data_IF_209783881841
#
_entry.id   IF_209783881841
#
_cell.length_a   1.000
_cell.length_b   1.000
_cell.length_c   1.000
_cell.angle_alpha   90.00
_cell.angle_beta   90.00
_cell.angle_gamma   90.00
#
_symmetry.space_group_name_H-M   'P 1'
#
loop_
_entity.id
_entity.type
_entity.pdbx_description
1 polymer ?
#
# COMPACT_ATOMS: atom_id res chain seq x y z
N UNK A 1 10.24 -3.34 -11.45
CA UNK A 1 10.05 -2.70 -10.03
C UNK A 1 9.23 -3.01 -8.85
N UNK A 2 9.94 -2.84 -7.61
CA UNK A 2 9.71 -3.09 -6.38
C UNK A 2 9.09 -2.05 -5.32
N UNK A 3 7.58 -2.92 -5.46
CA UNK A 3 6.48 -2.12 -4.80
C UNK A 3 6.60 -2.88 -3.27
N UNK A 4 6.27 -1.73 -2.32
CA UNK A 4 5.06 -2.17 -1.44
C UNK A 4 3.87 -1.72 -0.79
N UNK A 5 2.54 -2.40 0.08
CA UNK A 5 1.66 -2.02 -0.37
C UNK A 5 1.12 -1.73 1.28
N UNK A 6 0.82 -0.98 1.45
CA UNK A 6 0.30 -0.33 2.86
C UNK A 6 -1.09 -0.67 2.97
N UNK A 7 -1.55 -1.36 4.09
CA UNK A 7 -3.11 -1.37 4.34
C UNK A 7 -3.86 -1.92 5.65
N UNK A 8 -5.13 -1.55 5.67
CA UNK A 8 -5.51 -1.71 7.24
C UNK A 8 -6.74 -2.37 7.39
N UNK A 9 -7.21 -3.33 6.23
CA UNK A 9 -8.33 -4.44 6.70
C UNK A 9 -7.99 -5.41 5.52
N UNK A 10 -9.58 -5.17 5.11
CA UNK A 10 -9.37 -7.19 4.56
C UNK A 10 -8.60 -7.04 2.87
N UNK A 11 -7.68 -6.02 2.84
CA UNK A 11 -6.41 -6.48 1.42
C UNK A 11 -7.13 -6.68 0.32
N UNK A 12 -8.53 -6.14 -0.14
CA UNK A 12 -9.39 -7.10 -1.44
C UNK A 12 -8.59 -6.09 -2.93
N UNK A 13 -7.74 -4.49 -2.27
CA UNK A 13 -7.09 -4.04 -3.47
C UNK A 13 -5.68 -5.02 -3.37
N UNK A 14 -5.14 -5.37 -1.96
CA UNK A 14 -4.03 -6.21 -2.17
C UNK A 14 -4.54 -7.72 -2.80
N UNK A 15 -5.45 -8.25 -2.57
CA UNK A 15 -5.52 -9.38 -3.96
C UNK A 15 -5.94 -9.25 -4.93
N UNK A 16 -6.11 -8.22 -5.15
CA UNK A 16 -6.34 -7.91 -6.65
C UNK A 16 -5.58 -7.57 -7.42
N UNK A 17 -4.31 -6.84 -6.70
CA UNK A 17 -3.14 -6.64 -7.42
C UNK A 17 -2.08 -7.58 -7.46
N UNK A 18 -2.24 -8.86 -6.66
CA UNK A 18 -1.67 -10.17 -6.30
C UNK A 18 -2.07 -10.82 -7.48
N UNK A 19 -3.34 -11.11 -7.95
CA UNK A 19 -3.62 -12.04 -8.89
C UNK A 19 -4.00 -11.60 -10.45
N UNK A 20 -3.74 -9.45 -10.49
CA UNK A 20 -3.31 -9.52 -11.78
C UNK A 20 -1.70 -9.46 -12.16
N UNK A 21 -1.05 -9.61 -10.91
CA UNK A 21 0.56 -9.85 -11.20
C UNK A 21 0.60 -11.47 -11.62
N UNK A 22 -0.12 -12.26 -11.21
CA UNK A 22 -0.05 -13.65 -11.24
C UNK A 22 -0.72 -13.79 -12.55
N UNK A 23 -1.48 -13.53 -13.09
CA UNK A 23 -2.33 -13.23 -14.29
C UNK A 23 -1.24 -12.74 -15.26
N UNK A 24 -0.27 -11.99 -14.97
CA UNK A 24 0.93 -11.36 -16.31
C UNK A 24 0.47 -10.13 -16.80
N UNK A 25 -0.64 -9.28 -15.93
CA UNK A 25 -1.28 -7.59 -16.65
C UNK A 25 -0.33 -7.21 -15.57
N UNK A 26 0.49 -7.44 -14.71
CA UNK A 26 1.26 -6.52 -14.21
C UNK A 26 2.86 -6.97 -13.74
N UNK A 27 3.78 -6.74 -14.52
CA UNK A 27 5.45 -6.50 -13.88
C UNK A 27 5.81 -6.19 -13.12
N UNK A 28 5.34 -6.20 -11.85
CA UNK A 28 5.86 -6.25 -10.58
C UNK A 28 6.33 -6.67 -9.80
N UNK A 29 7.27 -6.58 -8.22
CA UNK A 29 7.58 -7.52 -6.67
C UNK A 29 7.05 -6.89 -6.29
N UNK A 30 6.10 -7.37 -5.90
CA UNK A 30 4.96 -7.30 -4.19
C UNK A 30 6.52 -8.07 -3.39
N UNK A 31 7.29 -7.23 -3.08
CA UNK A 31 8.16 -6.98 -2.02
C UNK A 31 7.64 -7.58 -0.30
N UNK A 32 6.45 -6.17 0.02
CA UNK A 32 6.41 -6.27 1.46
C UNK A 32 5.19 -5.64 1.85
N UNK A 33 4.34 -6.22 2.50
CA UNK A 33 2.59 -5.55 3.15
C UNK A 33 2.86 -5.32 4.82
N UNK A 34 2.74 -3.82 4.60
CA UNK A 34 2.29 -3.28 5.89
C UNK A 34 1.14 -2.82 6.12
N UNK A 35 0.47 -3.51 7.34
CA UNK A 35 -0.42 -3.24 7.62
C UNK A 35 -0.82 -2.53 9.17
N UNK A 36 -1.76 -1.29 9.35
CA UNK A 36 -1.92 -0.35 10.09
C UNK A 36 -2.43 -1.48 11.36
N UNK A 37 -2.91 -2.45 11.35
CA UNK A 37 -3.42 -3.31 12.06
C UNK A 37 -3.26 -4.61 11.68
N UNK A 38 -2.58 -5.29 12.99
CA UNK A 38 -2.44 -6.73 13.32
C UNK A 38 -3.15 -7.47 12.41
N UNK A 39 -4.68 -7.37 13.20
CA UNK A 39 -5.63 -8.43 12.86
C UNK A 39 -6.12 -8.15 11.25
N UNK A 40 -5.76 -7.31 10.66
CA UNK A 40 -5.93 -7.32 9.11
C UNK A 40 -5.97 -8.35 8.24
N UNK A 41 -7.42 -8.99 7.65
CA UNK A 41 -7.53 -9.67 6.89
C UNK A 41 -6.27 -9.72 5.75
N UNK A 42 -6.07 -8.99 5.09
CA UNK A 42 -4.95 -8.26 3.87
C UNK A 42 -3.50 -9.13 4.46
N UNK A 43 -3.35 -9.30 5.38
CA UNK A 43 -2.11 -9.85 6.00
C UNK A 43 -2.02 -12.03 5.34
N UNK A 44 -3.53 -11.74 5.44
CA UNK A 44 -3.29 -13.29 5.56
C UNK A 44 -3.17 -13.59 3.61
N UNK A 45 -3.31 -12.93 2.39
CA UNK A 45 -3.22 -12.45 1.30
C UNK A 45 -1.43 -12.53 0.94
N UNK A 46 -0.87 -11.35 1.63
CA UNK A 46 1.05 -11.29 1.76
C UNK A 46 1.25 -12.93 1.97
N UNK A 47 0.47 -13.41 2.89
CA UNK A 47 1.46 -14.53 3.47
C UNK A 47 1.40 -15.82 2.94
N UNK A 48 -0.32 -15.99 1.80
CA UNK A 48 -0.85 -16.75 1.17
C UNK A 48 0.37 -16.38 -0.58
N UNK A 49 0.48 -15.44 -0.75
CA UNK A 49 1.49 -14.66 -1.60
C UNK A 49 2.96 -15.13 -1.49
N UNK A 50 4.01 -15.34 -0.69
CA UNK A 50 4.80 -15.95 0.55
C UNK A 50 5.22 -14.27 0.08
N UNK A 51 5.08 -13.06 0.59
CA UNK A 51 5.00 -11.61 0.02
C UNK A 51 5.81 -11.28 1.89
N UNK A 52 6.40 -10.79 2.56
CA UNK A 52 7.25 -10.27 3.34
C UNK A 52 6.05 -9.36 3.80
N UNK A 53 5.44 -9.50 5.12
CA UNK A 53 4.56 -8.38 5.84
C UNK A 53 4.57 -8.52 7.44
N UNK A 54 3.99 -7.14 7.48
CA UNK A 54 4.07 -7.20 9.30
C UNK A 54 2.88 -5.85 9.66
N UNK A 55 2.58 -5.92 10.59
CA UNK A 55 1.77 -4.51 11.49
C UNK A 55 2.69 -3.38 11.78
N UNK A 56 2.28 -2.64 11.79
CA UNK A 56 2.95 -1.31 12.67
C UNK A 56 1.51 0.12 12.76
N UNK A 57 1.22 -0.16 13.59
CA UNK A 57 0.53 0.42 14.85
C UNK A 57 0.57 1.88 14.83
N UNK A 58 -0.10 2.96 14.65
CA UNK A 58 0.03 4.00 15.28
C UNK A 58 -0.17 4.56 16.62
N UNK A 59 -0.61 3.65 17.02
CA UNK A 59 -0.76 4.05 18.96
C UNK A 59 0.39 3.81 19.45
N UNK A 60 1.22 2.84 18.67
CA UNK A 60 2.38 2.21 19.52
C UNK A 60 3.27 3.66 19.46
N UNK A 61 3.24 4.94 18.76
CA UNK A 61 4.03 6.04 18.48
C UNK A 61 3.67 7.34 19.18
N UNK A 62 4.39 7.74 19.46
CA UNK A 62 3.95 8.99 20.47
C UNK A 62 3.64 10.38 19.64
N UNK A 63 4.76 10.38 18.48
CA UNK A 63 4.26 11.51 17.08
C UNK A 63 4.43 10.79 16.02
N UNK A 64 4.04 11.72 14.69
CA UNK A 64 3.79 11.36 13.63
C UNK A 64 5.16 10.93 12.86
N UNK A 65 6.23 11.72 13.41
CA UNK A 65 7.47 11.23 12.39
C UNK A 65 7.85 10.24 12.81
N UNK A 66 7.79 9.84 14.14
CA UNK A 66 8.14 8.19 14.51
C UNK A 66 7.77 7.04 13.54
N UNK A 67 6.20 7.71 13.44
CA UNK A 67 5.23 6.37 13.10
C UNK A 67 5.81 6.24 11.25
N UNK A 68 5.64 7.69 10.81
CA UNK A 68 6.35 7.59 9.14
C UNK A 68 7.59 7.05 9.09
N UNK A 69 8.26 7.05 10.12
CA UNK A 69 9.89 6.36 9.64
C UNK A 69 9.73 5.11 10.34
N UNK A 70 8.86 4.35 10.89
CA UNK A 70 8.89 3.02 11.17
C UNK A 70 7.90 2.42 10.15
N UNK A 71 7.25 3.15 9.59
CA UNK A 71 6.61 2.58 8.08
C UNK A 71 7.10 2.33 7.30
N UNK A 72 8.52 3.22 6.91
CA UNK A 72 9.27 3.69 5.49
C UNK A 72 10.48 3.05 5.56
N UNK A 73 11.32 3.06 6.91
CA UNK A 73 12.18 2.18 7.25
C UNK A 73 12.42 0.82 6.34
N UNK A 74 11.49 -0.11 6.61
CA UNK A 74 11.46 -1.63 5.68
C UNK A 74 11.57 -1.33 4.64
N UNK A 75 10.98 -0.28 3.81
CA UNK A 75 10.91 -0.12 2.19
C UNK A 75 12.23 0.09 1.93
N UNK A 76 12.85 1.26 2.94
CA UNK A 76 14.25 1.74 2.64
C UNK A 76 15.06 0.51 2.28
N UNK A 77 14.63 -0.72 3.30
CA UNK A 77 15.55 -1.90 3.54
C UNK A 77 15.46 -3.28 2.15
N UNK A 78 14.15 -2.76 1.61
CA UNK A 78 13.93 -3.47 0.70
C UNK A 78 13.91 -3.05 -0.69
N UNK A 79 14.34 -1.82 -0.84
CA UNK A 79 14.86 -1.02 -2.26
C UNK A 79 13.07 -0.86 -2.39
N UNK A 80 12.34 -1.05 -2.12
CA UNK A 80 11.27 -0.06 -2.84
C UNK A 80 11.42 0.84 -3.77
N UNK A 81 10.89 1.13 -4.38
CA UNK A 81 10.20 1.75 -5.88
C UNK A 81 9.19 3.03 -5.25
N UNK A 82 8.07 2.15 -5.18
CA UNK A 82 6.94 2.34 -5.19
C UNK A 82 5.71 2.03 -3.71
N UNK A 83 5.23 3.04 -3.27
CA UNK A 83 4.50 2.47 -2.22
C UNK A 83 2.52 2.44 -2.54
N UNK A 84 2.21 1.50 -2.76
CA UNK A 84 0.68 1.58 -2.97
C UNK A 84 -0.14 1.63 -1.46
N UNK A 85 -1.12 2.26 -1.54
CA UNK A 85 -2.07 2.65 -0.34
C UNK A 85 -3.14 1.97 -1.12
N UNK A 86 -2.99 0.85 -0.24
CA UNK A 86 -4.57 0.34 -0.50
C UNK A 86 -5.40 0.33 0.21
N UNK A 87 -6.18 0.80 0.62
CA UNK A 87 -7.78 0.29 2.04
C UNK A 87 -6.71 1.12 3.03
N UNK A 88 -5.47 1.85 3.30
CA UNK A 88 -5.52 2.13 4.38
C UNK A 88 -5.46 3.58 4.77
N UNK A 89 -6.02 2.99 5.78
CA UNK A 89 -7.10 4.05 7.22
C UNK A 89 -5.95 5.16 7.72
N UNK A 90 -5.00 5.20 7.91
CA UNK A 90 -3.85 5.85 8.93
C UNK A 90 -3.61 6.98 7.99
N UNK A 91 -3.20 8.42 8.50
CA UNK A 91 -2.75 9.39 8.28
C UNK A 91 -1.17 8.73 7.93
N UNK A 92 -0.77 9.11 7.27
CA UNK A 92 1.09 9.07 7.81
C UNK A 92 1.83 10.26 6.99
N UNK A 93 2.45 10.78 7.58
CA UNK A 93 3.32 11.75 6.71
C UNK A 93 4.81 10.79 5.81
N UNK A 94 4.66 11.45 4.47
CA UNK A 94 5.83 11.02 3.35
C UNK A 94 6.95 11.30 4.15
N UNK A 95 7.99 10.91 3.96
CA UNK A 95 9.49 11.19 3.72
C UNK A 95 10.01 11.71 2.48
N UNK A 96 10.75 12.56 2.68
CA UNK A 96 11.23 13.19 1.28
C UNK A 96 12.25 12.41 0.40
N UNK A 97 12.23 11.61 0.65
CA UNK A 97 13.17 10.28 -0.46
C UNK A 97 11.82 9.19 -1.11
N UNK A 98 10.66 9.27 -0.69
CA UNK A 98 9.34 8.95 -0.81
C UNK A 98 8.46 9.90 -1.64
N UNK A 99 8.98 11.18 -1.65
CA UNK A 99 7.96 12.11 -2.45
C UNK A 99 7.93 11.59 -3.66
N UNK A 100 6.33 11.60 -4.15
CA UNK A 100 6.09 11.17 -5.91
C UNK A 100 6.37 9.35 -5.77
N UNK A 101 6.38 9.46 -4.95
CA UNK A 101 6.65 7.52 -4.62
C UNK A 101 5.44 6.66 -4.13
N UNK A 102 4.23 7.92 -3.69
CA UNK A 102 3.43 7.19 -2.60
C UNK A 102 2.03 7.20 -3.66
N UNK A 103 1.55 5.91 -3.63
CA UNK A 103 0.24 6.05 -4.76
C UNK A 103 -0.99 5.21 -3.82
N UNK A 104 -2.13 6.22 -3.83
CA UNK A 104 -3.06 6.42 -3.02
C UNK A 104 -4.05 5.32 -3.84
N UNK A 105 -4.46 4.42 -3.84
CA UNK A 105 -5.93 3.50 -4.55
C UNK A 105 -7.38 3.09 -3.74
N UNK A 106 -7.83 3.91 -3.88
CA UNK A 106 -9.67 3.74 -3.70
C UNK A 106 -10.04 2.70 -4.39
N UNK A 107 -10.31 1.22 -4.43
CA UNK A 107 -10.77 0.27 -5.46
C UNK A 107 -12.26 0.05 -5.49
N UNK A 108 -12.58 0.37 -4.13
CA UNK A 108 -14.32 0.49 -3.54
C UNK A 108 -14.91 1.31 -4.62
N UNK A 109 -14.13 2.80 -5.34
CA UNK A 109 -14.98 3.46 -5.97
C UNK A 109 -14.47 3.69 -6.98
N UNK A 110 -13.54 2.41 -7.51
CA UNK A 110 -13.36 2.35 -9.19
C UNK A 110 -14.67 1.74 -9.90
N UNK A 111 -14.77 0.75 -9.76
CA UNK A 111 -16.19 0.10 -10.34
C UNK A 111 -17.01 1.20 -10.68
N UNK A 112 -17.68 1.92 -9.86
CA UNK A 112 -18.28 2.87 -10.21
C UNK A 112 -18.30 4.04 -11.32
N UNK A 113 -16.87 4.48 -11.29
CA UNK A 113 -16.57 5.08 -12.01
C UNK A 113 -15.84 5.36 -12.77
N UNK A 114 -15.50 3.79 -13.46
CA UNK A 114 -14.40 3.48 -14.11
C UNK A 114 -14.34 4.09 -15.97
N UNK A 115 -15.88 4.03 -15.97
CA UNK A 115 -16.75 4.42 -17.64
C UNK A 115 -16.54 5.62 -17.27
N UNK A 116 -15.90 7.04 -16.77
CA UNK A 116 -16.10 8.33 -16.78
C UNK A 116 -14.73 9.25 -16.53
N UNK A 117 -13.16 8.11 -15.96
CA UNK A 117 -12.48 8.42 -15.99
C UNK A 117 -12.05 9.47 -14.72
N UNK A 118 -12.70 10.01 -14.44
CA UNK A 118 -13.20 10.53 -13.10
C UNK A 118 -12.15 10.27 -11.82
N UNK A 119 -12.57 8.91 -11.08
CA UNK A 119 -11.53 8.56 -10.39
C UNK A 119 -10.20 8.28 -10.92
N UNK A 120 -9.57 7.95 -12.23
CA UNK A 120 -8.79 7.69 -12.53
C UNK A 120 -8.11 9.00 -12.16
N UNK A 121 -8.66 9.96 -12.95
CA UNK A 121 -7.82 11.71 -12.99
C UNK A 121 -7.56 11.97 -10.99
N UNK A 122 -8.46 11.42 -10.06
CA UNK A 122 -8.06 11.77 -8.71
C UNK A 122 -7.14 10.59 -7.64
N UNK A 123 -7.03 9.52 -8.38
CA UNK A 123 -6.20 9.00 -8.17
C UNK A 123 -4.70 9.36 -8.78
N UNK A 124 -4.69 10.09 -9.44
CA UNK A 124 -3.49 10.45 -10.44
C UNK A 124 -3.13 11.58 -9.34
N UNK A 125 -4.00 12.47 -8.93
CA UNK A 125 -3.61 13.65 -7.71
C UNK A 125 -2.90 13.02 -6.52
N UNK A 126 -3.59 11.75 -6.01
CA UNK A 126 -3.22 11.47 -5.08
C UNK A 126 -1.75 11.13 -4.95
N UNK A 127 -0.64 10.60 -6.16
CA UNK A 127 0.66 10.51 -6.09
C UNK A 127 1.34 11.75 -5.58
N UNK A 128 2.05 11.37 -4.99
CA UNK A 128 3.09 12.52 -3.92
C UNK A 128 4.74 12.12 -4.45
#
# INVERSE_FOLDING_TARGET
MKLAVFISGGGTTLHNLIQHRDDGHLDVDFKLVISSNPNAEGLKYAEQAKIAHQSICRKDFSHAEAYRDAMFEPCRTAGIDYVLMGGFLQHVLIPADFTHRVINIHPALIPSFCGKGYYGRRVHEAVL
#
